data_IF_868593751152
#
_entry.id   IF_868593751152
#
_cell.length_a   1.000
_cell.length_b   1.000
_cell.length_c   1.000
_cell.angle_alpha   90.00
_cell.angle_beta   90.00
_cell.angle_gamma   90.00
#
_symmetry.space_group_name_H-M   'P 1'
#
loop_
_entity.id
_entity.type
_entity.pdbx_description
1 polymer ?
#
# COMPACT_ATOMS: atom_id res chain seq x y z
N UNK A 1 -5.94 -2.47 -19.23
CA UNK A 1 -5.10 -4.38 -19.86
C UNK A 1 -4.30 -5.12 -19.19
N UNK A 2 -3.86 -4.29 -18.25
CA UNK A 2 -2.99 -5.04 -16.56
C UNK A 2 -3.48 -4.10 -15.16
N UNK A 3 -3.52 -3.24 -15.49
CA UNK A 3 -3.92 -2.14 -14.15
C UNK A 3 -5.81 -2.22 -13.91
N UNK A 4 -6.41 -2.57 -15.05
CA UNK A 4 -7.96 -2.83 -15.01
C UNK A 4 -8.35 -3.76 -13.69
N UNK A 5 -6.83 -5.09 -14.66
CA UNK A 5 -6.98 -6.22 -14.15
C UNK A 5 -6.70 -6.42 -12.36
N UNK A 6 -5.23 -5.41 -12.15
CA UNK A 6 -5.07 -5.35 -10.80
C UNK A 6 -6.48 -4.69 -10.40
N UNK A 7 -6.47 -3.46 -10.87
CA UNK A 7 -7.80 -3.06 -9.89
C UNK A 7 -9.32 -3.80 -9.85
N UNK A 8 -9.12 -4.87 -10.63
CA UNK A 8 -10.59 -5.61 -10.34
C UNK A 8 -10.61 -6.21 -8.99
N UNK A 9 -8.92 -6.81 -9.37
CA UNK A 9 -8.76 -8.12 -8.23
C UNK A 9 -8.67 -6.98 -6.57
N UNK A 10 -8.58 -6.22 -6.57
CA UNK A 10 -8.40 -5.35 -5.59
C UNK A 10 -9.67 -4.77 -5.49
N UNK A 11 -10.83 -4.87 -6.19
CA UNK A 11 -12.11 -4.07 -5.82
C UNK A 11 -13.04 -5.38 -5.50
N UNK A 12 -13.19 -6.88 -5.86
CA UNK A 12 -13.31 -8.04 -5.07
C UNK A 12 -12.71 -7.93 -3.46
N UNK A 13 -11.91 -7.49 -3.18
CA UNK A 13 -10.75 -7.38 -2.30
C UNK A 13 -11.61 -5.91 -1.08
N UNK A 14 -12.15 -5.27 -1.63
CA UNK A 14 -12.58 -3.92 -1.05
C UNK A 14 -13.37 -4.15 -0.28
N UNK A 15 -13.24 -3.62 1.02
CA UNK A 15 -14.45 -3.63 2.35
C UNK A 15 -14.80 -2.54 2.37
N UNK A 16 -16.30 -2.21 2.29
CA UNK A 16 -16.93 -0.60 2.84
C UNK A 16 -17.05 -0.35 3.74
N UNK A 17 -16.93 -1.64 4.72
CA UNK A 17 -16.91 -1.45 6.15
C UNK A 17 -15.35 -0.51 6.83
N UNK A 18 -14.59 -1.19 5.82
CA UNK A 18 -13.07 -0.97 6.33
C UNK A 18 -12.59 0.55 5.92
N UNK A 19 -11.38 0.91 6.66
CA UNK A 19 -10.84 2.16 6.52
C UNK A 19 -9.95 1.96 5.53
N UNK A 20 -9.68 2.23 4.24
CA UNK A 20 -8.73 2.28 3.05
C UNK A 20 -7.46 3.45 3.31
N UNK A 21 -6.16 2.87 3.58
CA UNK A 21 -5.47 3.90 3.52
C UNK A 21 -4.39 3.52 2.24
N UNK A 22 -4.91 4.56 0.82
CA UNK A 22 -4.16 4.28 -0.76
C UNK A 22 -3.17 4.88 -0.88
N UNK A 23 -1.58 4.08 -0.73
CA UNK A 23 -0.53 4.87 -0.86
C UNK A 23 -0.68 5.49 -1.87
N UNK A 24 0.42 5.73 -2.05
CA UNK A 24 0.87 6.74 -3.58
C UNK A 24 1.63 6.11 -4.97
N UNK A 25 1.29 6.45 -5.75
CA UNK A 25 1.77 5.91 -7.28
C UNK A 25 0.93 5.61 -8.38
N UNK A 26 1.53 4.88 -9.34
CA UNK A 26 0.64 5.09 -10.82
C UNK A 26 -0.66 3.81 -10.89
N UNK A 27 0.30 2.85 -10.08
CA UNK A 27 -1.09 1.74 -9.90
C UNK A 27 -2.17 1.78 -8.90
N UNK A 28 -1.94 2.51 -7.93
CA UNK A 28 -3.18 2.70 -6.52
C UNK A 28 -3.83 4.18 -7.45
N UNK A 29 -3.13 4.50 -7.99
CA UNK A 29 -4.08 5.93 -8.42
C UNK A 29 -5.07 4.92 -9.74
N UNK A 30 -4.48 4.08 -10.86
CA UNK A 30 -5.45 3.63 -11.79
C UNK A 30 -6.53 3.14 -10.85
N UNK A 31 -6.61 2.56 -9.60
CA UNK A 31 -7.43 1.78 -9.26
C UNK A 31 -8.38 2.66 -8.19
N UNK A 32 -7.74 3.96 -8.11
CA UNK A 32 -9.31 5.33 -7.71
C UNK A 32 -9.84 5.50 -9.13
N UNK A 33 -8.87 5.75 -10.20
CA UNK A 33 -9.51 6.29 -11.39
C UNK A 33 -11.04 4.96 -11.86
N UNK A 34 -10.04 3.71 -11.38
CA UNK A 34 -10.96 2.73 -11.73
C UNK A 34 -12.67 2.77 -10.64
N UNK A 35 -12.38 3.34 -9.41
CA UNK A 35 -13.65 3.54 -8.31
C UNK A 35 -14.18 5.02 -8.87
N UNK A 36 -13.52 5.56 -9.76
CA UNK A 36 -14.33 7.01 -9.64
C UNK A 36 -14.18 8.06 -8.73
N UNK A 37 -13.12 7.83 -7.81
CA UNK A 37 -12.70 8.20 -6.86
C UNK A 37 -11.15 9.19 -6.72
N UNK A 38 -11.15 10.31 -6.09
CA UNK A 38 -10.18 11.13 -6.22
C UNK A 38 -8.82 10.59 -5.89
N UNK A 39 -7.78 11.02 -6.50
CA UNK A 39 -6.06 10.38 -6.03
C UNK A 39 -5.53 11.71 -5.91
N UNK A 40 -4.63 11.43 -4.72
CA UNK A 40 -3.45 12.30 -4.67
C UNK A 40 -1.85 10.71 -5.17
N UNK A 41 -1.25 11.29 -6.36
CA UNK A 41 -0.17 10.77 -7.14
C UNK A 41 0.90 10.51 -5.92
N UNK A 42 1.23 11.57 -5.20
CA UNK A 42 2.29 11.45 -4.15
C UNK A 42 1.78 11.16 -2.88
N UNK A 43 0.59 11.89 -2.50
CA UNK A 43 0.05 11.38 -1.37
C UNK A 43 -0.26 10.43 -0.94
N UNK A 44 -1.23 10.23 0.36
CA UNK A 44 -1.84 9.26 1.19
C UNK A 44 -3.03 9.45 1.17
N UNK A 45 -4.43 8.71 0.43
CA UNK A 45 -5.97 9.03 0.49
C UNK A 45 -6.36 7.93 1.21
N UNK A 46 -7.45 8.93 2.14
CA UNK A 46 -8.22 7.56 2.92
C UNK A 46 -9.57 7.52 2.26
N UNK A 47 -10.04 6.28 1.81
CA UNK A 47 -11.50 6.04 1.72
C UNK A 47 -11.94 4.86 2.59
N UNK A 48 -13.67 5.33 2.67
CA UNK A 48 -14.25 4.59 3.57
C UNK A 48 -15.37 4.59 2.78
N UNK A 49 -16.73 3.87 2.67
CA UNK A 49 -18.18 3.88 2.62
C UNK A 49 -17.97 4.43 0.81
N UNK A 50 -16.40 3.69 0.10
CA UNK A 50 -16.80 4.15 -1.10
C UNK A 50 -16.45 6.05 -1.40
N UNK A 51 -16.20 6.44 -0.81
CA UNK A 51 -15.56 7.76 -0.70
C UNK A 51 -14.12 8.46 0.04
N UNK A 52 -13.52 9.43 -0.56
CA UNK A 52 -12.47 9.80 -0.24
C UNK A 52 -12.98 10.49 0.81
N UNK A 53 -12.38 10.51 2.36
CA UNK A 53 -12.65 11.59 3.63
C UNK A 53 -11.43 12.29 3.98
N UNK A 54 -10.62 11.49 3.50
CA UNK A 54 -8.97 12.49 3.14
C UNK A 54 -7.98 12.42 2.14
N UNK A 55 -8.12 13.50 2.12
CA UNK A 55 -6.75 13.87 0.63
C UNK A 55 -5.76 14.10 1.07
N UNK A 56 -4.57 13.50 0.58
CA UNK A 56 -3.08 13.89 0.41
C UNK A 56 -2.83 13.87 2.16
N UNK A 57 -3.35 12.82 3.01
CA UNK A 57 -3.27 12.93 4.55
C UNK A 57 -1.91 12.78 4.70
N UNK A 58 -1.32 13.76 6.29
CA UNK A 58 -0.02 13.84 6.94
C UNK A 58 -0.09 12.31 7.72
N UNK A 59 0.69 11.99 8.38
CA UNK A 59 1.21 10.89 9.04
C UNK A 59 0.64 11.30 10.09
N UNK A 60 0.54 12.42 10.65
CA UNK A 60 0.01 12.56 12.40
C UNK A 60 -1.74 12.99 11.65
N UNK A 61 -2.23 13.13 10.93
CA UNK A 61 -3.88 13.09 10.75
C UNK A 61 -4.20 11.76 10.51
N UNK A 62 -2.86 10.90 9.69
CA UNK A 62 -3.26 9.17 10.05
C UNK A 62 -3.35 8.65 11.26
N UNK A 63 -2.44 8.97 12.31
CA UNK A 63 -2.44 8.52 13.73
C UNK A 63 -3.50 8.66 14.16
N UNK A 64 -3.95 10.11 14.47
CA UNK A 64 -5.28 10.86 14.77
C UNK A 64 -6.63 9.89 14.39
N UNK A 65 -6.71 9.74 13.04
CA UNK A 65 -7.88 8.86 12.48
C UNK A 65 -7.63 7.34 13.26
N UNK A 66 -6.49 6.59 12.87
CA UNK A 66 -6.42 5.60 13.32
C UNK A 66 -6.41 4.93 14.75
N UNK A 67 -6.35 6.55 15.81
CA UNK A 67 -6.30 6.10 17.06
C UNK A 67 -7.99 6.02 17.47
N UNK A 68 -8.83 6.80 16.88
CA UNK A 68 -10.10 6.97 17.03
C UNK A 68 -11.32 5.64 16.28
N UNK A 69 -10.66 5.35 15.25
CA UNK A 69 -10.89 4.20 14.19
C UNK A 69 -11.15 2.71 14.61
N UNK A 70 -11.79 2.18 14.82
CA UNK A 70 -12.58 0.78 15.65
C UNK A 70 -12.36 -0.25 14.53
N UNK A 71 -13.02 0.10 13.52
CA UNK A 71 -13.00 -0.85 12.15
C UNK A 71 -11.75 -1.85 11.75
N UNK A 72 -12.02 -2.31 10.88
CA UNK A 72 -10.80 -3.04 10.02
C UNK A 72 -10.31 -1.88 9.60
N UNK A 73 -8.95 -1.85 8.95
CA UNK A 73 -7.64 -1.01 8.29
C UNK A 73 -7.15 -1.72 7.12
N UNK A 74 -7.45 -1.37 6.37
CA UNK A 74 -6.49 -1.98 4.81
C UNK A 74 -5.64 -0.48 4.34
N UNK A 75 -4.80 -1.60 3.59
CA UNK A 75 -4.03 -0.63 3.03
C UNK A 75 -3.22 -0.86 2.01
N UNK A 76 -3.62 -0.17 0.29
CA UNK A 76 -3.31 -0.49 -0.97
C UNK A 76 -2.02 0.57 -1.41
N UNK A 77 -1.02 -0.26 -1.43
CA UNK A 77 0.09 0.68 -1.67
C UNK A 77 1.13 -0.03 -3.09
N UNK A 78 2.01 0.59 -3.72
CA UNK A 78 2.95 -0.10 -4.88
C UNK A 78 4.39 0.30 -4.39
N UNK A 79 5.39 -0.62 -4.75
CA UNK A 79 6.41 -0.32 -4.96
C UNK A 79 6.91 0.72 -5.92
N UNK A 80 8.19 1.60 -5.52
CA UNK A 80 8.99 2.44 -6.41
C UNK A 80 9.79 1.70 -7.49
N UNK A 81 9.18 1.53 -8.69
CA UNK A 81 9.44 0.70 -9.61
C UNK A 81 11.02 1.19 -9.85
N UNK A 82 11.96 -0.40 -9.66
CA UNK A 82 13.41 -0.36 -9.89
C UNK A 82 14.38 0.19 -8.74
N UNK A 83 13.60 0.34 -7.63
CA UNK A 83 14.35 0.62 -6.65
C UNK A 83 13.54 -0.36 -5.59
N UNK A 84 12.49 -0.72 -5.45
CA UNK A 84 11.39 -1.68 -4.65
C UNK A 84 11.31 -1.68 -3.61
N UNK A 85 10.96 0.11 -3.45
CA UNK A 85 10.51 0.66 -1.83
C UNK A 85 8.77 0.55 -1.80
N UNK A 86 8.71 0.10 -1.12
CA UNK A 86 7.12 0.35 -0.50
C UNK A 86 6.92 1.56 0.38
N UNK A 87 7.77 1.00 1.88
CA UNK A 87 7.48 2.02 2.48
C UNK A 87 8.76 2.75 2.89
N UNK A 88 8.56 3.76 3.78
CA UNK A 88 9.60 4.47 3.62
C UNK A 88 10.25 6.18 2.92
N UNK A 89 11.10 5.76 2.26
CA UNK A 89 12.22 6.96 1.24
C UNK A 89 10.76 7.53 0.30
N UNK A 90 10.59 8.68 1.03
CA UNK A 90 9.53 9.61 0.20
C UNK A 90 8.02 9.20 0.64
N UNK A 91 7.70 8.68 1.89
CA UNK A 91 6.30 8.04 1.92
C UNK A 91 6.39 7.82 3.87
N UNK A 92 6.80 9.04 4.44
CA UNK A 92 6.47 9.21 5.20
C UNK A 92 5.16 9.04 5.95
N UNK A 93 4.09 9.25 5.45
CA UNK A 93 2.84 9.31 5.93
C UNK A 93 2.96 8.13 6.32
N UNK A 94 2.91 7.16 6.18
CA UNK A 94 3.16 5.75 6.76
C UNK A 94 4.25 5.45 8.17
N UNK A 95 4.33 6.39 9.39
CA UNK A 95 5.03 6.45 9.97
C UNK A 95 5.59 4.96 10.92
N UNK A 96 6.26 4.79 11.93
CA UNK A 96 5.91 3.28 12.81
C UNK A 96 4.85 3.36 12.96
N UNK A 97 4.45 3.88 13.92
CA UNK A 97 3.27 4.20 14.47
C UNK A 97 1.87 4.06 13.75
N UNK A 98 1.45 4.17 12.84
CA UNK A 98 0.79 3.83 11.62
C UNK A 98 0.84 2.57 11.10
N UNK A 99 1.95 1.90 10.61
CA UNK A 99 2.30 0.78 10.19
C UNK A 99 2.10 -0.47 11.37
N UNK A 100 2.73 0.32 12.44
CA UNK A 100 2.25 -0.94 13.79
C UNK A 100 0.74 -1.00 13.73
N UNK A 101 0.13 -0.27 13.36
CA UNK A 101 -1.34 0.10 13.93
C UNK A 101 -1.97 -0.58 13.02
N UNK A 102 -1.59 -0.49 11.90
CA UNK A 102 -1.95 -1.40 10.25
C UNK A 102 -2.12 -2.60 10.55
N UNK A 103 -0.76 -2.89 10.90
CA UNK A 103 -0.25 -4.33 10.88
C UNK A 103 0.02 -5.12 9.34
N UNK A 104 0.87 -5.86 9.13
CA UNK A 104 1.62 -6.06 7.72
C UNK A 104 0.30 -6.78 7.18
N UNK A 105 -0.15 -7.87 8.00
CA UNK A 105 -1.24 -8.38 7.50
C UNK A 105 -2.54 -7.49 6.30
N UNK A 106 -2.78 -6.69 7.00
CA UNK A 106 -3.71 -5.13 6.28
C UNK A 106 -3.08 -4.67 5.02
N UNK A 107 -1.89 -5.30 4.35
CA UNK A 107 -1.03 -4.38 3.43
C UNK A 107 -1.16 -5.51 2.19
N UNK A 108 -1.61 -5.14 1.50
CA UNK A 108 -2.17 -5.37 0.01
C UNK A 108 -0.92 -4.50 -0.88
N UNK A 109 0.07 -4.94 -1.69
CA UNK A 109 0.93 -4.41 -2.61
C UNK A 109 0.08 -5.14 -3.92
N UNK A 110 0.68 -3.71 -4.75
CA UNK A 110 -0.01 -4.04 -6.04
C UNK A 110 1.19 -3.23 -7.14
N UNK A 111 1.90 -4.10 -7.56
CA UNK A 111 2.48 -4.03 -9.09
C UNK A 111 2.23 -4.80 -10.67
N UNK A 112 2.68 -4.26 -11.53
CA UNK A 112 2.70 -5.19 -12.65
C UNK A 112 3.99 -6.07 -12.84
N UNK A 113 4.17 -7.13 -13.34
CA UNK A 113 4.64 -7.90 -13.62
C UNK A 113 6.03 -7.49 -14.24
N UNK A 114 6.19 -6.27 -15.24
CA UNK A 114 6.99 -5.88 -15.70
C UNK A 114 7.69 -5.03 -14.87
N UNK A 115 7.37 -4.00 -13.54
CA UNK A 115 7.91 -3.63 -12.31
C UNK A 115 8.57 -4.27 -11.66
N UNK A 116 7.66 -5.68 -11.05
CA UNK A 116 8.41 -6.94 -10.31
C UNK A 116 9.66 -7.40 -11.00
N UNK A 117 9.67 -7.33 -12.23
CA UNK A 117 10.84 -8.28 -12.90
C UNK A 117 12.36 -7.19 -13.31
N UNK A 118 12.26 -5.40 -13.09
CA UNK A 118 12.78 -4.72 -13.24
C UNK A 118 13.01 -4.83 -11.84
N UNK A 119 13.37 -5.45 -10.58
CA UNK A 119 13.82 -5.40 -9.41
C UNK A 119 14.90 -6.38 -9.41
N UNK A 120 15.30 -7.06 -10.59
CA UNK A 120 16.60 -7.91 -10.45
C UNK A 120 16.40 -8.64 -9.57
N UNK A 121 15.30 -9.65 -8.59
CA UNK A 121 15.66 -10.20 -8.00
C UNK A 121 15.88 -9.53 -6.63
N UNK A 122 16.20 -8.49 -6.67
CA UNK A 122 16.14 -8.08 -5.32
C UNK A 122 14.62 -8.02 -4.82
N UNK A 123 14.90 -7.84 -2.93
CA UNK A 123 13.62 -7.83 -2.01
C UNK A 123 12.93 -6.46 -2.73
N UNK A 124 11.68 -6.84 -2.08
CA UNK A 124 10.86 -5.11 -2.00
C UNK A 124 11.60 -4.66 -0.35
N UNK A 125 11.42 -3.49 -0.66
CA UNK A 125 12.30 -2.72 0.67
C UNK A 125 11.10 -2.20 1.32
N UNK A 126 11.31 -2.33 3.09
CA UNK A 126 10.92 -1.40 4.32
C UNK A 126 11.99 -0.51 5.03
N UNK A 127 11.51 0.43 4.85
CA UNK A 127 12.45 1.89 5.44
C UNK A 127 12.01 2.58 6.70
N UNK A 128 10.88 2.12 7.98
CA UNK A 128 10.08 2.75 8.76
C UNK A 128 10.60 3.76 9.14
N UNK A 129 12.58 3.62 9.31
CA UNK A 129 13.22 4.53 10.33
C UNK A 129 12.62 3.71 11.98
N UNK A 130 12.45 2.53 11.41
CA UNK A 130 12.27 1.39 13.10
C UNK A 130 12.38 0.82 12.79
N UNK A 131 13.97 0.14 13.23
CA UNK A 131 14.60 -1.35 12.77
C UNK A 131 13.96 -2.42 13.25
N UNK A 132 13.19 -2.49 14.50
CA UNK A 132 12.48 -3.33 14.95
C UNK A 132 11.28 -4.00 14.52
N UNK A 133 10.60 -2.69 13.66
CA UNK A 133 9.30 -2.93 12.95
C UNK A 133 9.67 -3.40 11.66
N UNK A 134 10.74 -2.70 10.87
CA UNK A 134 11.17 -3.07 9.76
C UNK A 134 11.85 -4.96 9.60
N UNK A 135 12.80 -5.25 10.72
CA UNK A 135 12.79 -6.42 11.16
C UNK A 135 11.31 -7.89 11.07
N UNK A 136 10.77 -7.74 11.77
CA UNK A 136 9.47 -7.72 12.06
C UNK A 136 8.63 -7.84 10.57
N UNK A 137 9.24 -6.87 10.07
CA UNK A 137 7.88 -7.05 8.59
C UNK A 137 9.13 -7.68 7.31
N UNK A 138 10.09 -8.05 8.15
CA UNK A 138 10.76 -8.77 6.72
C UNK A 138 10.32 -10.36 6.64
N UNK A 139 10.54 -10.70 5.64
CA UNK A 139 10.39 -12.44 5.03
C UNK A 139 9.56 -11.84 3.79
N UNK A 140 8.69 -12.78 3.56
CA UNK A 140 7.53 -12.96 2.41
C UNK A 140 6.19 -11.47 2.56
N UNK A 141 5.98 -11.43 1.59
CA UNK A 141 5.02 -10.64 0.96
C UNK A 141 4.30 -11.13 -0.23
N UNK A 142 2.68 -10.87 -0.48
CA UNK A 142 1.91 -11.08 -1.65
C UNK A 142 1.98 -9.70 -2.38
N UNK A 143 2.41 -10.08 -3.53
CA UNK A 143 1.89 -8.87 -4.07
C UNK A 143 0.85 -9.46 -5.00
N UNK A 144 -0.33 -8.56 -5.37
CA UNK A 144 -1.36 -8.52 -6.58
C UNK A 144 -0.74 -7.88 -7.89
N UNK A 145 -0.19 -8.96 -9.06
CA UNK A 145 0.03 -8.57 -10.59
C UNK A 145 -0.64 -8.58 -11.57
N UNK A 146 -2.35 -8.95 -11.28
CA UNK A 146 -3.40 -9.03 -12.14
C UNK A 146 -4.54 -9.76 -11.69
N UNK A 147 -5.58 -10.19 -12.24
CA UNK A 147 -6.57 -10.36 -11.74
C UNK A 147 -6.64 -12.05 -11.33
N UNK A 148 -6.91 -12.61 -10.32
CA UNK A 148 -6.59 -13.72 -10.14
C UNK A 148 -4.95 -14.02 -9.91
N UNK A 149 -4.21 -13.04 -9.94
CA UNK A 149 -2.59 -13.47 -10.26
C UNK A 149 -1.92 -12.83 -8.92
N UNK A 150 -1.23 -13.41 -8.29
CA UNK A 150 -0.55 -13.30 -7.25
C UNK A 150 0.80 -13.60 -7.00
N UNK A 151 2.23 -13.30 -6.72
CA UNK A 151 3.01 -13.43 -6.78
C UNK A 151 3.79 -13.54 -5.16
N UNK A 152 3.90 -14.23 -4.30
CA UNK A 152 4.82 -13.83 -2.93
C UNK A 152 6.42 -13.46 -3.25
N UNK A 153 6.54 -12.81 -2.57
CA UNK A 153 8.51 -11.91 -3.11
C UNK A 153 8.62 -11.58 -1.73
N UNK A 154 9.90 -11.28 -1.44
CA UNK A 154 10.86 -11.24 -0.74
C UNK A 154 10.86 -9.70 -0.40
N UNK A 155 10.74 -9.43 1.15
CA UNK A 155 10.79 -8.20 1.55
C UNK A 155 11.52 -8.23 2.84
N UNK A 156 12.63 -7.03 2.85
CA UNK A 156 13.52 -6.79 3.64
C UNK A 156 13.70 -5.11 3.86
N UNK A 157 14.37 -5.15 5.19
CA UNK A 157 14.75 -3.89 5.55
C UNK A 157 16.14 -3.23 4.91
N UNK A 158 16.11 -3.37 3.56
CA UNK A 158 17.12 -3.05 2.60
C UNK A 158 18.63 -3.12 3.04
N UNK A 159 19.01 -3.92 3.96
CA UNK A 159 20.36 -4.05 4.65
C UNK A 159 20.72 -5.89 3.81
#
# INVERSE_FOLDING_TARGET
LVLDEISAEVDERFDDDALWLIGPGTTTRAFMEYKGLDNTLLGVDVVQCGKVVLSDATAKQLEVLLADWQGPVQVLVTAIGGQGHVFGRGNQQFSPAVLRKVGKAAVTVVMTKTKLAGLNHRPLIIDSNDAELDADWSGFIEIVTGYHDQVIYPISNGL
#
